data_IF_542193039802
#
_entry.id   IF_542193039802
#
_cell.length_a   1.000
_cell.length_b   1.000
_cell.length_c   1.000
_cell.angle_alpha   90.00
_cell.angle_beta   90.00
_cell.angle_gamma   90.00
#
_symmetry.space_group_name_H-M   'P 1'
#
loop_
_entity.id
_entity.type
_entity.pdbx_description
1 polymer ?
#
# COMPACT_ATOMS: atom_id res chain seq x y z
N UNK A 1 55.16 -12.64 -7.19
CA UNK A 1 54.56 -12.04 -8.27
C UNK A 1 52.88 -12.47 -8.14
N UNK A 2 52.43 -11.47 -7.43
CA UNK A 2 50.91 -11.12 -7.14
C UNK A 2 49.83 -10.56 -8.13
N UNK A 3 49.23 -11.12 -8.68
CA UNK A 3 48.58 -10.64 -9.82
C UNK A 3 47.04 -10.15 -8.56
N UNK A 4 47.09 -9.02 -8.08
CA UNK A 4 45.60 -8.59 -7.84
C UNK A 4 44.66 -7.87 -8.90
N UNK A 5 44.06 -8.99 -9.29
CA UNK A 5 42.86 -7.98 -10.65
C UNK A 5 41.57 -7.75 -9.24
N UNK A 6 42.09 -6.51 -8.78
CA UNK A 6 40.58 -5.66 -8.17
C UNK A 6 39.53 -5.46 -9.16
N UNK A 7 38.30 -6.34 -9.03
CA UNK A 7 37.00 -6.20 -9.85
C UNK A 7 36.85 -4.84 -8.98
N UNK A 8 36.76 -3.78 -9.82
CA UNK A 8 35.73 -2.35 -9.77
C UNK A 8 34.79 -2.84 -10.66
N UNK A 9 34.04 -2.73 -9.75
CA UNK A 9 32.38 -2.42 -9.85
C UNK A 9 32.50 -1.40 -10.46
N UNK A 10 31.84 -0.58 -11.22
CA UNK A 10 31.38 0.56 -11.75
C UNK A 10 30.47 0.60 -10.57
N UNK A 11 30.30 1.26 -9.80
CA UNK A 11 29.64 1.73 -9.27
C UNK A 11 29.22 3.04 -9.80
N UNK A 12 27.79 3.00 -10.14
CA UNK A 12 26.69 4.28 -10.68
C UNK A 12 26.50 5.28 -9.60
N UNK A 13 27.42 5.99 -9.48
CA UNK A 13 26.96 6.77 -8.06
C UNK A 13 25.48 7.10 -8.24
N UNK A 14 24.70 6.97 -7.42
CA UNK A 14 23.71 7.23 -6.87
C UNK A 14 22.62 8.60 -7.42
N UNK A 15 23.53 9.82 -6.58
CA UNK A 15 23.19 11.46 -7.45
C UNK A 15 23.09 11.22 -8.54
N UNK A 16 24.05 10.43 -9.39
CA UNK A 16 24.01 10.55 -10.93
C UNK A 16 22.47 10.28 -11.77
N UNK A 17 22.27 9.11 -11.04
CA UNK A 17 21.07 8.00 -11.68
C UNK A 17 19.94 9.16 -10.56
N UNK A 18 20.13 9.41 -9.82
CA UNK A 18 18.80 10.43 -9.40
C UNK A 18 18.57 11.89 -10.77
N UNK A 19 19.63 12.16 -10.34
CA UNK A 19 19.68 13.22 -11.73
C UNK A 19 19.28 13.04 -13.08
N UNK A 20 19.95 12.15 -13.04
CA UNK A 20 19.15 11.45 -14.54
C UNK A 20 17.66 11.09 -14.61
N UNK A 21 17.52 10.58 -13.91
CA UNK A 21 15.70 10.08 -13.80
C UNK A 21 14.56 11.74 -13.21
N UNK A 22 15.46 12.64 -12.61
CA UNK A 22 14.85 13.53 -12.42
C UNK A 22 14.93 15.13 -13.41
N UNK A 23 15.91 14.97 -14.67
CA UNK A 23 15.72 15.30 -15.78
C UNK A 23 14.51 15.36 -16.98
N UNK A 24 13.60 13.87 -16.39
CA UNK A 24 12.30 13.30 -17.78
C UNK A 24 13.27 13.18 -19.09
N UNK A 25 14.65 12.81 -18.85
CA UNK A 25 15.28 13.00 -20.10
C UNK A 25 15.27 10.97 -21.24
N UNK A 26 15.26 10.31 -19.89
CA UNK A 26 14.97 9.34 -20.36
C UNK A 26 13.96 8.63 -21.05
N UNK A 27 13.99 8.34 -22.46
CA UNK A 27 13.00 7.49 -23.11
C UNK A 27 12.10 6.34 -21.98
N UNK A 28 11.03 6.48 -22.29
CA UNK A 28 10.30 5.42 -21.56
C UNK A 28 10.03 4.06 -21.32
N UNK A 29 10.37 3.50 -22.96
CA UNK A 29 10.75 2.29 -23.08
C UNK A 29 12.01 1.38 -22.71
N UNK A 30 12.88 2.49 -22.24
CA UNK A 30 14.24 1.98 -21.55
C UNK A 30 14.22 2.21 -20.35
N UNK A 31 13.03 3.09 -19.60
CA UNK A 31 13.00 3.11 -18.12
C UNK A 31 12.11 1.88 -17.91
N UNK A 32 11.02 1.43 -18.78
CA UNK A 32 10.17 0.27 -18.22
C UNK A 32 11.69 -0.97 -18.91
N UNK A 33 12.41 -0.85 -19.64
CA UNK A 33 12.96 -2.10 -19.78
C UNK A 33 14.00 -2.12 -18.43
N UNK A 34 14.70 -1.22 -18.12
CA UNK A 34 14.99 -1.06 -17.06
C UNK A 34 14.36 -1.48 -15.50
N UNK A 35 13.49 -0.86 -15.60
CA UNK A 35 12.52 -2.00 -13.95
C UNK A 35 12.21 -3.58 -14.24
N UNK A 36 11.88 -3.84 -15.46
CA UNK A 36 11.49 -5.11 -15.44
C UNK A 36 13.13 -5.56 -15.28
N UNK A 37 14.35 -5.72 -15.92
CA UNK A 37 15.27 -5.99 -15.15
C UNK A 37 15.89 -6.54 -14.01
N UNK A 38 15.54 -5.09 -13.22
CA UNK A 38 15.78 -4.73 -11.85
C UNK A 38 14.76 -5.74 -11.01
N UNK A 39 13.40 -6.04 -11.31
CA UNK A 39 12.35 -7.05 -10.69
C UNK A 39 13.18 -8.47 -11.64
N UNK A 40 13.60 -8.36 -12.24
CA UNK A 40 14.36 -10.27 -12.96
C UNK A 40 15.26 -10.39 -11.82
N UNK A 41 16.30 -8.99 -11.51
CA UNK A 41 17.39 -9.15 -10.43
C UNK A 41 16.97 -9.77 -8.77
N UNK A 42 15.44 -8.68 -8.48
CA UNK A 42 15.74 -8.92 -7.47
C UNK A 42 14.55 -10.47 -7.13
N UNK A 43 13.65 -11.07 -7.98
CA UNK A 43 13.48 -12.44 -7.85
C UNK A 43 14.75 -13.15 -7.92
N UNK A 44 15.73 -13.12 -8.58
CA UNK A 44 16.80 -14.13 -8.72
C UNK A 44 18.05 -14.06 -7.31
N UNK A 45 17.58 -12.73 -6.67
CA UNK A 45 18.36 -12.95 -5.36
C UNK A 45 17.11 -13.44 -4.18
N UNK A 46 15.57 -13.00 -4.35
CA UNK A 46 14.70 -13.73 -3.52
C UNK A 46 15.18 -15.27 -3.64
N UNK A 47 15.59 -15.79 -4.64
CA UNK A 47 14.99 -17.27 -4.76
C UNK A 47 16.27 -18.08 -4.36
N UNK A 48 17.16 -17.23 -3.75
CA UNK A 48 18.38 -17.72 -3.58
C UNK A 48 18.95 -18.25 -1.92
N UNK A 49 17.76 -16.91 -1.33
CA UNK A 49 17.75 -17.48 0.17
C UNK A 49 18.10 -18.29 0.98
N UNK A 50 18.94 -18.20 2.41
CA UNK A 50 18.76 -19.58 2.37
C UNK A 50 17.99 -20.37 3.23
N UNK A 51 17.71 -21.57 3.24
CA UNK A 51 16.91 -22.14 4.01
C UNK A 51 16.56 -21.49 5.45
N UNK A 52 15.72 -22.02 5.99
CA UNK A 52 15.06 -21.18 7.52
C UNK A 52 14.74 -19.36 7.27
N UNK A 53 15.12 -18.51 5.96
CA UNK A 53 15.05 -17.04 5.91
C UNK A 53 13.56 -16.62 6.28
N UNK A 54 12.36 -17.15 5.92
CA UNK A 54 10.94 -17.12 6.21
C UNK A 54 10.77 -17.01 7.93
N UNK A 55 11.52 -17.75 8.45
CA UNK A 55 11.27 -18.26 10.11
C UNK A 55 12.22 -17.17 10.81
N UNK A 56 13.14 -17.11 9.95
CA UNK A 56 13.86 -15.81 10.92
C UNK A 56 13.74 -14.32 10.58
N UNK A 57 12.51 -13.96 9.21
CA UNK A 57 12.06 -13.20 9.14
C UNK A 57 11.27 -12.64 9.93
N UNK A 58 10.48 -13.61 10.29
CA UNK A 58 8.63 -13.84 10.97
C UNK A 58 9.48 -13.90 12.53
N UNK A 59 10.37 -14.36 13.24
CA UNK A 59 10.80 -14.14 14.45
C UNK A 59 11.27 -12.58 14.85
N UNK A 60 12.01 -12.04 13.70
CA UNK A 60 12.42 -10.51 13.56
C UNK A 60 10.94 -9.47 14.27
N UNK A 61 9.98 -9.70 12.97
CA UNK A 61 8.81 -9.27 13.03
C UNK A 61 8.14 -9.28 14.65
N UNK A 62 8.19 -10.47 14.99
CA UNK A 62 7.24 -10.57 16.26
C UNK A 62 8.19 -9.63 17.10
N UNK A 63 9.62 -9.59 17.46
CA UNK A 63 10.21 -9.09 18.19
C UNK A 63 10.32 -7.03 18.20
N UNK A 64 9.84 -7.08 16.77
CA UNK A 64 10.11 -5.82 16.45
C UNK A 64 8.97 -4.50 16.77
N UNK A 65 8.95 -3.40 17.13
CA UNK A 65 8.19 -2.47 17.03
C UNK A 65 6.81 -2.29 16.46
N UNK A 66 5.66 -2.17 16.46
CA UNK A 66 4.46 -2.22 15.15
C UNK A 66 4.56 -1.38 13.70
N UNK A 67 5.38 -0.30 14.19
CA UNK A 67 6.03 0.24 12.66
C UNK A 67 7.47 0.65 13.26
N UNK A 68 8.10 0.82 11.99
CA UNK A 68 9.45 1.38 12.10
C UNK A 68 9.70 2.78 11.58
N UNK A 69 10.54 3.61 11.20
CA UNK A 69 10.37 4.85 10.26
C UNK A 69 9.18 5.64 10.32
N UNK A 70 8.27 5.86 10.88
CA UNK A 70 7.11 6.78 10.78
C UNK A 70 7.13 7.97 10.14
N UNK A 71 8.00 8.45 10.62
CA UNK A 71 8.03 10.16 10.47
C UNK A 71 8.56 10.03 8.68
N UNK A 72 9.94 9.17 8.21
CA UNK A 72 10.34 9.36 7.07
C UNK A 72 8.73 8.78 6.12
N UNK A 73 8.16 7.37 6.29
CA UNK A 73 6.98 7.22 5.71
C UNK A 73 5.62 8.86 5.30
N UNK A 74 5.18 9.70 6.53
CA UNK A 74 4.82 11.00 6.27
C UNK A 74 5.54 11.75 5.24
N UNK A 75 6.85 12.27 5.18
CA UNK A 75 7.45 12.86 4.57
C UNK A 75 7.37 12.71 2.98
N UNK A 76 7.49 11.38 2.73
CA UNK A 76 7.19 10.67 1.35
C UNK A 76 5.80 10.25 0.94
N UNK A 77 4.64 10.25 1.83
CA UNK A 77 3.99 9.83 0.90
C UNK A 77 2.23 10.60 1.27
N UNK A 78 2.80 10.70 2.73
CA UNK A 78 1.33 11.44 3.43
C UNK A 78 1.56 13.23 3.78
N UNK A 79 2.28 13.80 2.89
CA UNK A 79 2.58 15.22 2.73
C UNK A 79 2.44 16.19 1.68
N UNK A 80 2.09 15.27 0.45
CA UNK A 80 1.86 15.35 -0.88
C UNK A 80 0.42 15.89 -0.55
N UNK A 81 -0.15 17.27 -1.11
CA UNK A 81 -1.12 17.60 -1.36
C UNK A 81 -2.12 17.05 -1.95
N UNK A 82 -3.33 16.95 -0.75
CA UNK A 82 -4.89 16.29 -1.44
C UNK A 82 -5.65 16.24 -3.27
N UNK A 83 -4.61 17.69 -3.31
CA UNK A 83 -4.91 18.15 -4.80
C UNK A 83 -4.23 17.57 -6.11
N UNK A 84 -3.35 16.75 -5.63
CA UNK A 84 -2.17 15.86 -6.44
C UNK A 84 -3.03 14.86 -6.76
N UNK A 85 -3.51 14.49 -5.47
CA UNK A 85 -3.70 12.95 -5.65
C UNK A 85 -5.23 12.99 -6.41
N UNK A 86 -6.39 14.17 -6.13
CA UNK A 86 -7.35 14.57 -7.09
C UNK A 86 -7.02 14.85 -9.06
N UNK A 87 -5.91 14.68 -9.17
CA UNK A 87 -5.30 14.57 -10.56
C UNK A 87 -4.59 12.93 -11.14
N UNK A 88 -3.87 12.28 -10.01
CA UNK A 88 -3.30 10.96 -10.27
C UNK A 88 -4.41 10.39 -10.18
N UNK A 89 -5.65 10.24 -8.91
CA UNK A 89 -6.29 9.03 -8.93
C UNK A 89 -7.55 9.33 -9.25
N UNK A 90 -7.97 8.01 -9.22
CA UNK A 90 -9.98 8.19 -9.31
C UNK A 90 -10.55 8.83 -8.78
N UNK A 91 -12.10 9.45 -8.77
CA UNK A 91 -13.25 9.87 -8.29
C UNK A 91 -13.05 9.13 -6.70
N UNK A 92 -13.08 8.34 -6.26
CA UNK A 92 -12.62 8.03 -5.02
C UNK A 92 -11.44 8.09 -4.07
N UNK A 93 -10.56 8.70 -4.93
CA UNK A 93 -8.97 8.91 -4.52
C UNK A 93 -7.90 7.48 -3.53
N UNK A 94 -9.13 6.56 -4.28
CA UNK A 94 -8.21 5.51 -3.86
C UNK A 94 -6.87 5.06 -4.18
N UNK A 95 -6.44 5.51 -3.32
CA UNK A 95 -4.10 5.40 -3.64
C UNK A 95 -4.16 3.90 -2.91
N UNK A 96 -4.53 2.81 -3.63
CA UNK A 96 -3.92 1.30 -3.80
C UNK A 96 -4.94 -0.06 -4.85
N UNK A 97 -4.46 -0.79 -4.90
CA UNK A 97 -4.39 -1.52 -5.78
C UNK A 97 -6.18 -1.63 -6.65
N UNK A 98 -6.54 -1.12 -7.81
CA UNK A 98 -8.01 -1.36 -8.31
C UNK A 98 -8.27 -2.52 -8.93
N UNK A 99 -9.73 -2.70 -8.92
CA UNK A 99 -9.87 -4.08 -9.21
C UNK A 99 -10.57 -3.84 -10.67
N UNK A 100 -10.47 -4.93 -12.27
CA UNK A 100 -10.55 -4.17 -13.21
C UNK A 100 -11.17 -5.77 -13.71
N UNK A 101 -12.41 -6.11 -13.36
CA UNK A 101 -12.83 -7.34 -14.35
C UNK A 101 -13.42 -7.05 -15.54
N UNK A 102 -14.01 -8.03 -16.31
CA UNK A 102 -14.48 -7.89 -17.69
C UNK A 102 -15.47 -6.67 -17.63
N UNK A 103 -15.70 -5.73 -18.34
CA UNK A 103 -16.66 -4.89 -18.86
C UNK A 103 -16.29 -3.48 -18.25
N UNK A 104 -14.92 -3.37 -17.25
CA UNK A 104 -14.62 -2.11 -16.34
C UNK A 104 -13.10 -1.69 -17.34
N UNK A 105 -13.79 -0.54 -17.72
CA UNK A 105 -13.06 0.22 -18.68
C UNK A 105 -12.11 1.22 -18.01
N UNK A 106 -12.82 2.20 -17.40
CA UNK A 106 -12.24 3.55 -16.39
C UNK A 106 -11.90 2.97 -15.13
N UNK A 107 -10.97 4.38 -14.89
CA UNK A 107 -10.12 4.11 -13.48
C UNK A 107 -11.50 4.25 -11.92
N UNK A 108 -12.27 5.21 -12.09
CA UNK A 108 -13.32 5.16 -11.59
C UNK A 108 -14.48 4.07 -11.38
N UNK A 109 -14.51 3.50 -12.73
CA UNK A 109 -15.26 1.77 -12.73
C UNK A 109 -14.27 1.15 -11.38
N UNK A 110 -12.67 0.89 -11.57
CA UNK A 110 -12.05 0.22 -11.11
C UNK A 110 -12.26 0.56 -9.68
N UNK A 111 -11.93 1.44 -9.42
CA UNK A 111 -11.79 2.16 -7.58
C UNK A 111 -13.27 1.24 -7.10
N UNK A 112 -14.50 1.72 -7.47
CA UNK A 112 -15.37 1.35 -7.49
C UNK A 112 -15.81 0.21 -7.08
N UNK A 113 -15.01 -0.92 -8.43
CA UNK A 113 -15.11 -2.31 -8.42
C UNK A 113 -14.57 -3.05 -7.27
N UNK A 114 -13.69 -2.12 -6.65
CA UNK A 114 -12.62 -2.31 -5.96
C UNK A 114 -13.30 -2.59 -4.44
N UNK A 115 -13.93 -1.55 -4.23
CA UNK A 115 -14.52 -0.81 -3.09
C UNK A 115 -15.42 -1.92 -2.95
N UNK A 116 -16.34 -2.22 -4.24
CA UNK A 116 -17.64 -3.30 -3.58
C UNK A 116 -16.95 -4.25 -3.56
N UNK A 117 -15.89 -4.80 -4.11
CA UNK A 117 -15.18 -6.15 -3.88
C UNK A 117 -14.57 -6.48 -2.22
N UNK A 118 -13.98 -5.31 -1.38
CA UNK A 118 -13.83 -4.60 0.06
C UNK A 118 -14.78 -5.56 0.37
N UNK A 119 -15.99 -4.45 0.43
CA UNK A 119 -17.13 -4.04 1.19
C UNK A 119 -17.67 -5.92 1.59
N UNK A 120 -18.05 -6.67 0.09
CA UNK A 120 -18.43 -8.09 -0.08
C UNK A 120 -17.34 -9.06 0.70
N UNK A 121 -16.04 -9.22 0.64
CA UNK A 121 -15.34 -9.59 1.42
C UNK A 121 -15.00 -9.75 2.76
N UNK A 122 -15.27 -8.27 3.13
CA UNK A 122 -15.07 -7.93 4.56
C UNK A 122 -16.66 -7.95 5.80
N UNK A 123 -17.87 -8.68 4.54
CA UNK A 123 -19.03 -8.50 5.31
C UNK A 123 -19.42 -7.18 5.99
N UNK A 124 -19.22 -6.13 5.02
CA UNK A 124 -19.80 -4.71 5.64
C UNK A 124 -21.49 -5.02 5.43
N UNK A 125 -22.12 -4.71 6.15
CA UNK A 125 -23.70 -4.35 6.05
C UNK A 125 -24.26 -3.00 6.87
N UNK A 126 -25.17 -2.69 6.17
CA UNK A 126 -25.83 -1.55 7.25
C UNK A 126 -25.97 -1.96 8.96
N UNK A 127 -26.04 -0.28 9.65
CA UNK A 127 -25.65 -0.66 10.85
C UNK A 127 -24.73 -1.35 11.45
N UNK A 128 -23.76 -1.56 10.71
CA UNK A 128 -22.43 -2.04 11.76
C UNK A 128 -21.72 -0.49 12.19
N UNK A 129 -20.49 -0.63 12.94
CA UNK A 129 -20.07 -0.05 13.38
C UNK A 129 -17.91 -0.59 12.83
N UNK A 130 -17.98 -0.07 12.12
CA UNK A 130 -16.78 -0.25 11.16
C UNK A 130 -15.62 0.49 11.47
N UNK A 131 -14.23 0.47 11.41
CA UNK A 131 -12.88 0.84 11.57
C UNK A 131 -12.27 0.57 10.60
N UNK A 132 -11.79 1.82 9.90
CA UNK A 132 -11.05 2.17 8.78
C UNK A 132 -9.65 2.14 8.87
N UNK A 133 -8.78 1.30 9.05
CA UNK A 133 -7.56 1.37 9.67
C UNK A 133 -6.40 1.77 8.82
N UNK A 134 -5.99 2.98 8.53
CA UNK A 134 -5.20 3.03 7.33
C UNK A 134 -5.89 3.54 6.62
N UNK A 135 -6.73 4.68 6.51
CA UNK A 135 -7.80 5.14 5.64
C UNK A 135 -7.67 5.77 4.70
N UNK A 136 -5.66 6.30 4.46
CA UNK A 136 -5.54 7.21 3.57
C UNK A 136 -6.70 8.42 3.08
N UNK A 137 -6.57 8.92 2.22
CA UNK A 137 -7.70 9.46 1.39
C UNK A 137 -9.37 9.36 2.01
N UNK A 138 -9.62 8.48 2.70
CA UNK A 138 -11.12 8.46 2.81
C UNK A 138 -11.86 7.29 1.94
N UNK A 139 -11.21 6.62 0.79
CA UNK A 139 -11.89 6.32 -0.20
C UNK A 139 -12.95 4.74 0.18
N UNK A 140 -12.43 4.03 1.04
CA UNK A 140 -13.12 3.43 1.41
C UNK A 140 -14.69 3.57 2.65
N UNK A 141 -14.26 4.81 3.28
CA UNK A 141 -15.18 5.21 4.79
C UNK A 141 -16.01 6.04 4.36
N UNK A 142 -15.82 7.12 3.35
CA UNK A 142 -16.61 7.98 2.15
C UNK A 142 -17.57 7.21 1.46
N UNK A 143 -16.93 6.19 0.67
CA UNK A 143 -17.62 5.48 -0.11
C UNK A 143 -18.91 4.41 0.51
N UNK A 144 -18.39 3.89 1.40
CA UNK A 144 -19.39 2.83 2.12
C UNK A 144 -20.44 3.46 3.37
N UNK A 145 -19.92 5.01 3.38
CA UNK A 145 -21.12 6.06 4.29
C UNK A 145 -22.18 6.02 3.81
N UNK A 146 -22.38 6.48 2.74
CA UNK A 146 -23.17 6.62 1.76
C UNK A 146 -24.08 5.21 1.25
N UNK A 147 -23.33 4.24 1.00
CA UNK A 147 -24.25 3.29 0.95
C UNK A 147 -24.84 1.95 2.04
N UNK A 148 -24.27 2.68 3.35
CA UNK A 148 -24.42 2.04 4.88
C UNK A 148 -24.94 3.58 5.42
N UNK A 149 -26.30 3.70 5.25
CA UNK A 149 -26.87 5.34 6.29
C UNK A 149 -26.56 4.80 7.81
N UNK A 150 -27.23 3.39 8.28
CA UNK A 150 -27.10 3.21 9.50
C UNK A 150 -26.07 2.92 10.19
N UNK A 151 -24.97 2.54 9.61
CA UNK A 151 -23.51 2.02 9.96
C UNK A 151 -23.30 3.67 10.66
N UNK A 152 -21.69 3.21 11.17
CA UNK A 152 -20.71 4.48 11.45
C UNK A 152 -19.35 3.90 11.09
N UNK A 153 -18.43 4.55 10.33
CA UNK A 153 -17.61 4.86 10.07
C UNK A 153 -16.47 5.83 10.77
N UNK A 154 -15.24 4.59 11.20
CA UNK A 154 -14.12 5.45 12.23
C UNK A 154 -13.05 5.06 10.90
N UNK A 155 -12.50 6.39 10.55
CA UNK A 155 -11.37 6.42 9.95
C UNK A 155 -10.12 7.23 10.15
N UNK A 156 -9.63 6.22 10.35
CA UNK A 156 -7.96 6.59 11.17
C UNK A 156 -6.83 6.19 10.01
N UNK A 157 -6.11 7.72 10.18
CA UNK A 157 -4.71 8.18 9.06
C UNK A 157 -3.65 8.46 10.30
N UNK A 158 -2.67 8.57 10.23
CA UNK A 158 -1.50 8.99 10.94
C UNK A 158 -0.96 10.46 10.38
N UNK A 159 -1.65 10.91 9.35
CA UNK A 159 -2.13 12.79 8.52
C UNK A 159 -2.65 13.11 8.83
N UNK A 160 -2.77 14.12 9.21
CA UNK A 160 -3.63 15.44 9.39
C UNK A 160 -4.55 15.84 8.18
N UNK A 161 -3.43 16.37 7.12
CA UNK A 161 -3.76 16.47 6.01
C UNK A 161 -5.42 15.65 5.12
N UNK A 162 -4.91 13.97 5.55
CA UNK A 162 -6.11 13.18 5.17
C UNK A 162 -7.31 13.55 5.92
N UNK A 163 -7.61 12.94 7.61
CA UNK A 163 -8.10 13.62 8.38
C UNK A 163 -9.11 14.78 8.27
N UNK A 164 -8.20 16.15 7.90
CA UNK A 164 -8.80 17.07 7.32
C UNK A 164 -9.36 16.87 5.99
N UNK A 165 -8.94 16.48 5.31
CA UNK A 165 -9.88 15.87 3.76
C UNK A 165 -11.16 15.14 3.70
N UNK A 166 -10.81 13.88 4.74
CA UNK A 166 -11.67 13.49 5.00
C UNK A 166 -13.58 14.04 6.04
N UNK A 167 -12.94 14.50 6.74
CA UNK A 167 -14.01 15.57 7.61
C UNK A 167 -14.78 16.39 6.60
N UNK A 168 -13.93 17.08 5.61
CA UNK A 168 -14.58 18.35 4.61
C UNK A 168 -15.38 17.41 3.50
N UNK A 169 -14.70 16.32 3.10
CA UNK A 169 -16.03 15.93 2.00
C UNK A 169 -17.43 15.07 2.82
N UNK A 170 -17.24 14.24 4.02
CA UNK A 170 -17.99 14.14 4.88
C UNK A 170 -18.84 15.35 5.19
N UNK A 171 -19.08 15.84 4.92
CA UNK A 171 -19.63 17.20 5.47
C UNK A 171 -19.66 17.92 4.26
N UNK A 172 -19.45 17.99 3.23
CA UNK A 172 -19.77 18.40 1.59
C UNK A 172 -20.62 17.40 1.31
N UNK A 173 -20.75 16.00 1.71
CA UNK A 173 -21.77 14.88 1.02
C UNK A 173 -23.13 15.28 1.87
N UNK A 174 -22.76 15.56 3.38
CA UNK A 174 -23.56 15.30 4.20
C UNK A 174 -23.34 13.93 4.86
N UNK A 175 -22.95 13.46 5.19
CA UNK A 175 -22.39 11.94 5.30
C UNK A 175 -21.98 12.23 7.31
N UNK A 176 -23.07 12.66 8.05
CA UNK A 176 -22.99 12.35 9.46
C UNK A 176 -22.48 11.33 10.14
N UNK A 177 -22.25 9.68 9.16
CA UNK A 177 -21.83 8.58 9.89
C UNK A 177 -20.22 8.41 9.68
N UNK A 178 -19.25 9.68 9.24
CA UNK A 178 -17.86 9.41 9.44
C UNK A 178 -17.31 10.16 10.24
N UNK A 179 -16.32 9.92 11.40
CA UNK A 179 -15.61 10.06 12.04
C UNK A 179 -14.29 10.16 11.69
N UNK A 180 -13.63 10.84 10.92
CA UNK A 180 -11.87 10.79 11.21
C UNK A 180 -10.86 11.51 11.95
N UNK A 181 -9.54 10.42 12.29
CA UNK A 181 -9.09 10.78 13.36
C UNK A 181 -7.27 11.15 12.49
N UNK A 182 -6.31 11.66 13.40
CA UNK A 182 -5.08 11.37 12.92
C UNK A 182 -4.59 11.03 13.98
N UNK A 183 -3.90 9.81 14.06
CA UNK A 183 -3.29 8.93 15.24
C UNK A 183 -1.97 8.33 14.76
N UNK A 184 -1.07 8.13 15.66
CA UNK A 184 0.18 7.04 15.10
C UNK A 184 -0.58 5.79 15.87
N UNK A 185 -0.62 4.32 14.80
CA UNK A 185 -1.03 3.26 15.22
C UNK A 185 -0.57 3.02 16.46
N UNK A 186 0.80 2.95 16.17
CA UNK A 186 1.99 2.22 16.97
C UNK A 186 1.44 2.68 19.01
N UNK A 187 0.17 4.28 19.22
CA UNK A 187 0.01 4.37 20.35
C UNK A 187 -1.64 4.59 20.44
N UNK A 188 -2.23 4.30 19.29
CA UNK A 188 -3.93 4.37 18.72
C UNK A 188 -4.48 3.44 19.91
N UNK A 189 -4.95 4.09 21.31
CA UNK A 189 -6.07 3.79 21.84
C UNK A 189 -7.69 3.93 21.22
N UNK A 190 -8.23 3.00 21.19
CA UNK A 190 -9.42 2.66 21.21
C UNK A 190 -10.32 1.83 21.85
N UNK A 191 -11.64 2.37 22.49
CA UNK A 191 -12.44 0.96 23.31
C UNK A 191 -12.40 -0.19 22.68
N UNK A 192 -12.24 -0.98 23.74
CA UNK A 192 -12.88 -2.42 23.24
C UNK A 192 -13.82 -3.09 23.07
N UNK A 193 -13.90 -4.28 22.21
CA UNK A 193 -15.08 -4.56 21.76
C UNK A 193 -16.40 -3.42 20.72
N UNK A 194 -15.81 -2.00 20.24
CA UNK A 194 -16.72 -1.50 19.57
C UNK A 194 -16.80 -1.77 17.78
N UNK A 195 -15.93 -2.39 17.72
CA UNK A 195 -16.73 -2.40 16.12
C UNK A 195 -16.54 -3.76 15.49
N UNK A 196 -17.67 -3.96 14.69
CA UNK A 196 -18.21 -5.38 13.88
C UNK A 196 -17.13 -5.31 13.16
N UNK A 197 -16.19 -4.77 12.46
CA UNK A 197 -15.41 -4.39 11.45
C UNK A 197 -14.69 -3.87 11.39
N UNK A 198 -13.26 -4.03 11.06
CA UNK A 198 -12.06 -3.26 10.98
C UNK A 198 -11.37 -3.86 9.25
N UNK A 199 -11.27 -2.61 8.83
CA UNK A 199 -10.86 -3.48 7.57
C UNK A 199 -9.47 -1.90 7.34
N UNK A 200 -8.93 -2.77 6.42
CA UNK A 200 -7.64 -2.37 6.13
C UNK A 200 -6.81 -2.46 5.08
N UNK A 201 -6.55 -1.47 4.14
CA UNK A 201 -6.53 -1.58 3.12
C UNK A 201 -4.75 -0.80 3.00
N UNK A 202 -3.83 -1.50 2.32
CA UNK A 202 -2.28 -1.77 2.21
C UNK A 202 -2.12 -0.74 3.18
N UNK A 203 -2.05 -1.22 4.22
CA UNK A 203 -1.01 -0.63 5.52
C UNK A 203 -0.52 -1.86 6.15
N UNK A 204 -0.76 -2.98 6.09
CA UNK A 204 0.58 -4.23 6.54
C UNK A 204 1.66 -3.49 6.19
N UNK A 205 2.18 -3.84 5.29
CA UNK A 205 3.23 -3.70 4.21
C UNK A 205 4.14 -2.04 4.76
N UNK A 206 3.68 -1.53 5.46
CA UNK A 206 4.56 -0.43 6.52
C UNK A 206 4.52 -0.98 7.98
N UNK A 207 4.01 -2.04 8.94
CA UNK A 207 4.12 -2.10 9.69
C UNK A 207 5.04 -3.86 9.70
N UNK A 208 5.64 -3.58 10.80
CA UNK A 208 6.57 -4.80 11.43
C UNK A 208 5.91 -5.95 12.35
N UNK A 209 5.48 -5.64 13.67
CA UNK A 209 4.97 -6.48 14.62
C UNK A 209 3.81 -6.71 13.96
N UNK A 210 3.33 -7.35 13.65
CA UNK A 210 1.86 -8.01 12.87
C UNK A 210 1.27 -8.74 14.45
N UNK A 211 2.29 -9.63 15.33
CA UNK A 211 1.41 -10.04 16.32
C UNK A 211 0.81 -9.36 16.97
N UNK A 212 1.26 -8.05 17.92
CA UNK A 212 1.12 -7.10 18.62
C UNK A 212 -0.18 -5.93 17.97
N UNK A 213 0.13 -6.01 16.37
CA UNK A 213 -0.84 -5.04 15.89
C UNK A 213 -2.27 -5.97 15.74
N UNK A 214 -1.84 -7.29 15.51
CA UNK A 214 -3.18 -7.80 15.04
C UNK A 214 -4.24 -8.34 16.93
N UNK A 215 -3.44 -8.04 17.65
CA UNK A 215 -3.76 -8.61 18.74
C UNK A 215 -4.66 -7.04 19.50
N UNK A 216 -3.85 -6.10 19.18
CA UNK A 216 -4.54 -4.44 19.24
C UNK A 216 -6.30 -4.72 18.80
N UNK A 217 -6.18 -4.95 17.61
CA UNK A 217 -6.98 -5.19 16.85
C UNK A 217 -8.17 -6.24 17.14
N UNK A 218 -7.82 -7.44 17.49
CA UNK A 218 -8.85 -8.15 18.19
C UNK A 218 -9.22 -7.70 19.83
N UNK A 219 -8.88 -7.08 19.94
CA UNK A 219 -9.43 -6.22 21.62
C UNK A 219 -10.13 -5.07 21.11
N UNK A 220 -9.94 -4.56 19.96
CA UNK A 220 -10.98 -3.42 19.30
C UNK A 220 -12.09 -3.83 18.40
N UNK A 221 -12.40 -5.46 18.10
CA UNK A 221 -13.40 -5.64 17.55
C UNK A 221 -14.38 -6.33 18.67
N UNK A 222 -16.01 -6.09 18.13
CA UNK A 222 -17.07 -6.86 18.77
C UNK A 222 -16.91 -8.11 19.04
N UNK A 223 -17.81 -9.23 19.94
CA UNK A 223 -18.22 -10.40 19.68
C UNK A 223 -18.60 -10.56 18.20
N UNK A 224 -17.88 -11.53 17.30
CA UNK A 224 -18.47 -11.99 16.21
C UNK A 224 -17.73 -10.84 14.72
N UNK A 225 -17.13 -10.06 15.76
CA UNK A 225 -16.50 -8.80 14.51
C UNK A 225 -15.46 -9.64 13.68
N UNK A 226 -14.83 -9.26 12.69
CA UNK A 226 -13.79 -9.78 11.97
C UNK A 226 -13.28 -8.34 11.34
N UNK A 227 -11.80 -8.53 10.88
CA UNK A 227 -10.79 -7.70 10.30
C UNK A 227 -10.59 -8.22 8.76
N UNK A 228 -11.40 -7.87 7.64
CA UNK A 228 -10.51 -7.52 6.53
C UNK A 228 -9.17 -7.00 6.23
N UNK A 229 -8.31 -7.28 5.56
CA UNK A 229 -6.78 -6.89 5.50
C UNK A 229 -6.69 -7.26 3.66
N UNK A 230 -6.53 -6.31 3.31
CA UNK A 230 -6.20 -6.04 1.47
C UNK A 230 -4.54 -5.83 1.45
N UNK A 231 -3.64 -6.28 1.33
CA UNK A 231 -1.99 -6.25 1.01
C UNK A 231 -1.83 -6.29 -0.52
N UNK A 232 -0.63 -5.39 -0.77
CA UNK A 232 0.23 -5.79 -1.78
C UNK A 232 1.11 -7.13 -1.64
N UNK A 233 1.39 -8.34 -2.37
CA UNK A 233 2.66 -9.31 -1.96
C UNK A 233 3.21 -9.67 -2.66
N UNK A 234 4.44 -10.44 -2.64
CA UNK A 234 4.80 -11.34 -3.75
C UNK A 234 4.93 -12.50 -3.45
N UNK A 235 4.13 -13.49 -4.49
CA UNK A 235 3.66 -14.88 -4.40
C UNK A 235 4.13 -15.59 -3.70
N UNK A 236 5.39 -15.57 -2.85
CA UNK A 236 6.55 -16.46 -2.35
C UNK A 236 7.09 -15.99 -1.58
N UNK A 237 7.53 -14.69 -1.47
CA UNK A 237 8.74 -14.17 -0.69
C UNK A 237 8.52 -13.29 -0.09
N UNK A 238 8.61 -13.23 1.59
CA UNK A 238 8.84 -11.97 2.14
C UNK A 238 9.86 -10.99 2.37
N UNK A 239 10.05 -10.11 2.25
CA UNK A 239 10.97 -9.33 2.18
C UNK A 239 11.28 -7.69 2.86
N UNK A 240 12.06 -7.23 3.38
CA UNK A 240 12.23 -5.99 3.85
C UNK A 240 12.55 -4.98 2.62
N UNK A 241 11.75 -3.98 2.69
CA UNK A 241 12.52 -2.72 1.50
C UNK A 241 13.96 -2.04 2.15
N UNK A 242 14.87 -2.88 2.07
CA UNK A 242 16.12 -2.64 2.81
C UNK A 242 17.02 -1.40 1.33
N UNK A 243 17.28 -0.72 2.10
CA UNK A 243 18.45 0.77 1.29
C UNK A 243 20.08 -0.30 1.22
N UNK A 244 19.96 -1.63 0.73
CA UNK A 244 21.48 -2.51 0.46
C UNK A 244 22.19 -2.04 -1.12
N UNK A 245 21.86 -0.43 -1.39
CA UNK A 245 22.13 -0.47 -2.78
C UNK A 245 21.63 0.52 -3.79
N UNK A 246 22.20 0.79 -4.66
CA UNK A 246 22.15 1.97 -6.04
C UNK A 246 20.66 1.39 -6.75
N UNK A 247 20.47 0.24 -6.64
CA UNK A 247 19.25 -0.65 -7.30
C UNK A 247 18.06 -0.20 -6.52
N UNK A 248 17.98 0.18 -4.74
CA UNK A 248 16.93 -0.13 -4.08
C UNK A 248 15.87 1.59 -4.24
N UNK A 249 16.16 2.15 -5.03
CA UNK A 249 15.46 3.31 -5.18
C UNK A 249 14.40 4.03 -4.35
N UNK A 250 13.52 2.62 -5.30
CA UNK A 250 11.79 2.54 -5.05
C UNK A 250 11.90 2.32 -3.54
N UNK A 251 12.53 1.61 -2.97
CA UNK A 251 12.87 1.41 -1.34
C UNK A 251 12.72 2.44 -0.45
N UNK A 252 13.84 3.03 -1.11
CA UNK A 252 14.55 4.61 -0.55
C UNK A 252 13.81 5.82 -0.60
N UNK A 253 12.52 5.88 -1.62
CA UNK A 253 11.96 7.07 -1.63
C UNK A 253 10.68 6.97 -1.48
N UNK A 254 9.99 5.44 -1.45
CA UNK A 254 8.58 5.13 -1.09
C UNK A 254 8.19 3.86 -0.40
N UNK A 255 9.33 3.39 -0.01
CA UNK A 255 9.04 2.27 1.01
C UNK A 255 9.54 2.06 1.85
N UNK A 256 10.46 3.16 2.44
CA UNK A 256 11.52 3.48 3.91
C UNK A 256 11.11 2.55 4.93
N UNK A 257 11.68 1.74 5.90
CA UNK A 257 11.18 0.86 6.71
C UNK A 257 9.87 0.02 6.74
N UNK A 258 9.24 -0.01 5.39
CA UNK A 258 8.12 -1.28 4.43
C UNK A 258 8.89 -2.69 4.40
N UNK A 259 8.00 -3.18 4.05
CA UNK A 259 8.13 -4.49 4.00
C UNK A 259 7.43 -5.51 2.33
N UNK A 260 7.57 -6.16 1.60
CA UNK A 260 6.94 -6.71 0.41
C UNK A 260 6.59 -7.67 1.16
N UNK A 261 5.33 -8.32 1.71
CA UNK A 261 4.91 -9.71 2.29
C UNK A 261 5.18 -10.62 1.09
N UNK A 262 4.92 -11.67 1.84
CA UNK A 262 4.54 -13.14 0.86
C UNK A 262 3.00 -12.84 1.27
N UNK A 263 2.26 -13.80 0.08
CA UNK A 263 0.68 -14.37 0.42
C UNK A 263 0.71 -15.23 2.12
N UNK A 264 1.87 -16.07 2.04
CA UNK A 264 1.92 -16.81 3.32
C UNK A 264 2.33 -16.21 4.32
N UNK A 265 2.86 -14.69 4.58
CA UNK A 265 3.24 -14.23 6.01
C UNK A 265 2.13 -14.26 7.18
N UNK A 266 1.03 -13.82 6.53
CA UNK A 266 0.21 -13.45 7.66
C UNK A 266 -0.57 -14.76 8.53
N UNK A 267 -0.18 -15.84 7.51
CA UNK A 267 -0.45 -17.23 8.21
C UNK A 267 -0.23 -17.15 9.46
N UNK A 268 1.45 -16.68 9.52
CA UNK A 268 2.19 -17.13 10.85
C UNK A 268 2.09 -16.56 11.62
N UNK A 269 0.93 -15.61 11.91
CA UNK A 269 0.42 -14.63 13.21
C UNK A 269 -1.08 -14.99 13.38
N UNK A 270 -1.45 -15.91 13.99
CA UNK A 270 -2.71 -16.66 14.14
C UNK A 270 -2.77 -16.44 15.77
N UNK A 271 -2.27 -15.78 16.29
CA UNK A 271 -2.47 -15.96 18.26
C UNK A 271 -3.83 -15.50 18.29
N UNK A 272 -4.29 -14.17 17.84
CA UNK A 272 -5.39 -13.42 18.27
C UNK A 272 -6.50 -13.68 17.50
N UNK A 273 -6.25 -13.71 16.06
CA UNK A 273 -7.47 -13.91 15.33
C UNK A 273 -6.67 -14.70 13.95
N UNK A 274 -7.57 -15.84 13.50
CA UNK A 274 -7.28 -16.81 12.82
C UNK A 274 -7.74 -16.06 11.21
N UNK A 275 -6.86 -16.55 10.32
CA UNK A 275 -7.51 -16.44 9.21
C UNK A 275 -8.78 -17.49 8.59
N UNK A 276 -9.91 -16.95 7.99
CA UNK A 276 -10.87 -17.68 8.20
C UNK A 276 -11.30 -17.62 6.45
N UNK A 277 -10.88 -16.71 5.46
CA UNK A 277 -11.13 -16.79 4.05
C UNK A 277 -9.71 -16.02 3.67
N UNK A 278 -9.05 -16.67 2.33
CA UNK A 278 -8.20 -15.97 1.96
C UNK A 278 -8.12 -16.07 0.36
N UNK A 279 -7.97 -14.79 -0.21
CA UNK A 279 -8.15 -14.75 -1.34
C UNK A 279 -6.83 -14.22 -2.19
N UNK A 280 -6.52 -14.35 -3.57
CA UNK A 280 -5.58 -13.45 -4.24
C UNK A 280 -5.93 -13.32 -5.49
N UNK A 281 -5.49 -11.77 -6.04
CA UNK A 281 -5.82 -11.44 -7.11
C UNK A 281 -4.01 -10.89 -7.70
N UNK A 282 -4.38 -11.25 -9.42
CA UNK A 282 -3.14 -11.47 -10.17
C UNK A 282 -2.92 -9.90 -9.73
N UNK A 283 -1.09 -9.79 -10.01
CA UNK A 283 -0.57 -8.15 -10.28
C UNK A 283 -1.52 -7.57 -11.48
N UNK A 284 -2.22 -8.25 -12.86
CA UNK A 284 -1.86 -6.91 -13.79
C UNK A 284 -3.41 -6.60 -13.05
N UNK A 285 -3.99 -6.64 -11.97
CA UNK A 285 -4.94 -5.46 -11.35
C UNK A 285 -4.13 -4.24 -10.97
N UNK A 286 -3.53 -3.90 -10.38
CA UNK A 286 -2.66 -3.30 -9.55
C UNK A 286 -1.43 -2.70 -10.92
N UNK A 287 -1.00 -3.55 -12.00
CA UNK A 287 -0.31 -3.08 -12.72
C UNK A 287 -1.56 -1.86 -14.05
N UNK A 288 -2.37 -2.29 -13.97
CA UNK A 288 -3.51 -1.37 -14.69
C UNK A 288 -3.81 -0.26 -14.28
N UNK A 289 -4.06 -0.51 -12.70
CA UNK A 289 -4.42 0.68 -11.42
C UNK A 289 -2.97 1.48 -11.44
N UNK A 290 -1.74 1.36 -11.62
CA UNK A 290 -0.63 2.18 -11.74
C UNK A 290 -0.17 3.21 -13.27
N UNK A 291 -0.52 2.35 -14.25
CA UNK A 291 -0.92 2.87 -15.62
C UNK A 291 -2.27 3.43 -15.79
N UNK A 292 -3.19 3.74 -15.52
CA UNK A 292 -4.13 4.56 -15.05
C UNK A 292 -3.46 5.98 -14.69
N UNK A 293 -2.64 5.71 -12.97
CA UNK A 293 -2.14 6.78 -12.65
C UNK A 293 -1.10 7.65 -13.46
N UNK A 294 -0.08 7.06 -13.61
CA UNK A 294 0.88 7.18 -14.77
C UNK A 294 0.03 8.10 -16.30
N UNK A 295 -1.15 7.84 -16.44
CA UNK A 295 -1.46 8.52 -17.54
C UNK A 295 -2.30 9.66 -17.05
N UNK A 296 -2.80 9.85 -15.82
CA UNK A 296 -3.55 11.39 -15.24
C UNK A 296 -2.02 12.03 -15.30
N UNK A 297 -1.67 11.37 -14.61
CA UNK A 297 -0.29 12.53 -14.23
C UNK A 297 0.56 12.76 -15.52
N UNK A 298 0.54 12.08 -16.41
CA UNK A 298 1.24 13.08 -17.81
C UNK A 298 0.34 13.68 -18.54
N UNK A 299 -1.17 13.63 -18.40
CA UNK A 299 -2.51 14.46 -19.12
C UNK A 299 -2.23 15.63 -18.06
N UNK A 300 -2.19 16.00 -17.00
CA UNK A 300 -1.91 16.61 -16.06
C UNK A 300 -1.00 17.33 -15.51
N UNK A 301 0.87 16.79 -16.51
CA UNK A 301 1.78 17.02 -15.97
C UNK A 301 2.06 18.78 -15.82
N UNK A 302 1.30 19.77 -16.11
CA UNK A 302 1.65 21.27 -15.64
C UNK A 302 1.00 21.56 -14.37
N UNK A 303 -0.56 21.28 -14.20
CA UNK A 303 -0.67 21.48 -13.05
C UNK A 303 0.38 20.40 -11.71
N UNK A 304 0.13 19.20 -11.52
CA UNK A 304 0.84 18.23 -10.94
C UNK A 304 2.21 19.08 -10.60
N UNK A 305 3.24 19.65 -11.53
CA UNK A 305 4.41 20.23 -11.89
C UNK A 305 4.37 21.90 -10.30
N UNK A 306 2.91 22.55 -10.39
CA UNK A 306 2.28 23.13 -10.00
C UNK A 306 2.12 22.77 -8.15
N UNK A 307 1.50 21.99 -8.22
CA UNK A 307 0.70 21.12 -6.95
C UNK A 307 2.14 20.53 -6.22
N UNK A 308 2.85 19.75 -7.41
CA UNK A 308 4.26 19.41 -6.14
C UNK A 308 5.17 20.67 -5.71
N UNK A 309 5.02 21.07 -6.73
CA UNK A 309 6.38 22.36 -6.29
C UNK A 309 7.74 22.52 -7.37
N UNK A 310 7.65 21.76 -8.05
CA UNK A 310 8.82 21.14 -9.17
C UNK A 310 8.54 20.43 -9.88
N UNK A 311 8.78 20.41 -11.16
CA UNK A 311 8.82 19.57 -12.40
C UNK A 311 9.80 18.00 -11.97
N UNK A 312 10.99 17.84 -11.36
CA UNK A 312 11.43 17.14 -10.92
C UNK A 312 10.88 15.87 -10.45
N UNK A 313 9.94 16.53 -9.22
CA UNK A 313 9.16 15.97 -8.33
C UNK A 313 7.81 14.62 -9.39
N UNK A 314 7.50 15.80 -10.26
CA UNK A 314 6.88 15.18 -10.97
C UNK A 314 7.57 13.87 -11.92
N UNK A 315 9.01 14.00 -12.28
CA UNK A 315 9.70 13.24 -12.59
C UNK A 315 9.62 11.94 -11.67
N UNK A 316 10.09 12.22 -10.24
CA UNK A 316 9.82 11.20 -9.26
C UNK A 316 9.11 9.96 -9.65
N UNK A 317 7.45 10.93 -9.49
CA UNK A 317 5.88 10.72 -9.14
C UNK A 317 5.71 9.87 -10.83
N UNK A 318 6.26 10.09 -11.84
CA UNK A 318 6.14 9.35 -12.93
C UNK A 318 7.18 7.88 -13.23
N UNK A 319 8.14 7.94 -12.57
CA UNK A 319 9.02 6.75 -12.38
C UNK A 319 8.32 5.85 -11.43
N UNK A 320 7.74 6.47 -10.22
CA UNK A 320 7.02 4.99 -9.08
C UNK A 320 5.95 4.57 -9.82
N UNK A 321 4.92 5.26 -10.34
CA UNK A 321 3.96 4.93 -11.02
C UNK A 321 4.40 3.78 -12.27
N UNK A 322 5.33 4.08 -13.12
CA UNK A 322 5.95 3.18 -13.75
C UNK A 322 6.44 1.97 -12.95
N UNK A 323 7.01 2.21 -12.39
CA UNK A 323 7.51 1.06 -11.44
C UNK A 323 6.27 0.44 -10.72
N UNK A 324 5.57 0.57 -10.36
CA UNK A 324 3.99 -0.08 -9.91
C UNK A 324 4.07 -0.87 -10.94
N UNK A 325 3.84 -0.27 -12.00
CA UNK A 325 3.03 -0.76 -13.39
C UNK A 325 3.81 -2.10 -13.43
N UNK A 326 4.93 -1.79 -14.13
CA UNK A 326 5.94 -2.95 -14.31
C UNK A 326 5.98 -3.98 -13.40
N UNK A 327 6.45 -3.35 -12.01
CA UNK A 327 6.22 -4.55 -10.88
C UNK A 327 5.52 -5.63 -11.35
N UNK A 328 4.19 -5.16 -10.58
CA UNK A 328 2.52 -5.45 -10.73
C UNK A 328 2.63 -6.76 -12.33
N UNK A 329 2.85 -6.21 -12.97
CA UNK A 329 2.63 -6.64 -14.62
C UNK A 329 3.43 -7.56 -14.88
N UNK A 330 4.62 -7.70 -14.09
CA UNK A 330 5.85 -8.72 -14.22
C UNK A 330 5.56 -10.12 -14.69
N UNK A 331 6.20 -10.80 -15.40
CA UNK A 331 5.51 -12.50 -15.80
C UNK A 331 3.94 -12.35 -15.70
N UNK A 332 2.84 -11.29 -16.54
CA UNK A 332 1.51 -11.44 -16.51
C UNK A 332 1.41 -11.23 -15.41
N UNK A 333 1.67 -10.72 -14.22
CA UNK A 333 1.00 -10.33 -12.40
C UNK A 333 1.20 -11.04 -11.69
N UNK A 334 2.02 -12.37 -11.66
CA UNK A 334 1.91 -13.43 -11.34
C UNK A 334 3.37 -14.27 -10.29
N UNK A 335 3.93 -12.64 -10.33
CA UNK A 335 4.90 -12.85 -9.44
C UNK A 335 4.40 -12.16 -7.93
N UNK A 336 4.21 -10.64 -8.13
CA UNK A 336 3.66 -9.47 -7.32
C UNK A 336 2.05 -9.65 -7.70
N UNK A 337 1.48 -9.54 -6.48
CA UNK A 337 -0.02 -9.92 -6.21
C UNK A 337 -0.76 -9.16 -5.26
N UNK A 338 -2.11 -8.79 -4.96
CA UNK A 338 -2.95 -8.98 -4.44
C UNK A 338 -3.68 -9.70 -3.18
N UNK A 339 -2.94 -9.27 -2.03
CA UNK A 339 -3.70 -11.05 -0.92
C UNK A 339 -4.73 -10.27 -0.24
N UNK A 340 -6.02 -10.55 -0.72
CA UNK A 340 -7.16 -10.54 1.10
C UNK A 340 -7.50 -11.75 1.41
N UNK A 341 -7.48 -11.11 3.17
CA UNK A 341 -7.30 -11.75 4.17
C UNK A 341 -8.40 -11.47 5.43
N UNK A 342 -9.67 -12.50 5.29
CA UNK A 342 -10.78 -12.40 6.85
C UNK A 342 -10.51 -13.05 7.66
N UNK A 343 -10.17 -12.40 8.81
CA UNK A 343 -9.84 -12.76 10.31
C UNK A 343 -10.85 -12.74 11.25
N UNK A 344 -10.67 -13.47 11.98
CA UNK A 344 -11.88 -13.47 13.08
C UNK A 344 -11.24 -14.14 14.42
N UNK A 345 -11.57 -13.62 15.81
CA UNK A 345 -11.38 -14.44 16.61
C UNK A 345 -11.13 -15.50 17.12
N UNK A 346 -9.95 -16.38 17.12
CA UNK A 346 -9.91 -17.42 17.52
C UNK A 346 -11.03 -18.15 18.65
N UNK A 347 -11.76 -19.07 18.57
CA UNK A 347 -12.29 -19.84 19.43
C UNK A 347 -12.07 -20.48 20.50
#
# INVERSE_FOLDING_TARGET
MDHGIVQKSVAIDWGVLQRIVESGWVPEPVLRGAIRAVCALRLRQERRRPPGYEQALVASLRSSDIAIETAAANTQHYEVPAAFFARALGPHLKYSACYWPAGVATLGEAEAAMLELTAARAELADGQSVLDLGCGWGSLSLWAAARFPRSRFTAVSNARSQRDHIAAQARARGLANVTAQAADVRTLALPGGAFDRVVSIEMFEHMRNYQALLRRIAGWLAPGGALFVHVFAHRRHAYPFEDAGASDWMAREFFTGGLMPSTGLLHHFQDDLAITQDWQLDGTHYARTAEAWYRNLMAHRAEAAALLGSRAQVERWRVFFLACAELFGFRAGREWVIAHYRLARRR
#
